data_IF_210665935376
#
_entry.id   IF_210665935376
#
_cell.length_a   1.000
_cell.length_b   1.000
_cell.length_c   1.000
_cell.angle_alpha   90.00
_cell.angle_beta   90.00
_cell.angle_gamma   90.00
#
_symmetry.space_group_name_H-M   'P 1'
#
loop_
_entity.id
_entity.type
_entity.pdbx_description
1 polymer ?
#
# COMPACT_ATOMS: atom_id res chain seq x y z
N UNK A 1 -41.69 -10.93 -110.40
CA UNK A 1 -42.94 -10.24 -109.59
C UNK A 1 -41.97 -10.97 -108.56
N UNK A 2 -41.70 -9.36 -107.47
CA UNK A 2 -41.93 -9.51 -105.85
C UNK A 2 -40.80 -10.25 -105.51
N UNK A 3 -39.98 -9.25 -104.36
CA UNK A 3 -39.78 -9.33 -103.19
C UNK A 3 -38.20 -8.54 -102.77
N UNK A 4 -38.72 -7.96 -101.68
CA UNK A 4 -37.75 -7.96 -100.58
C UNK A 4 -36.24 -6.83 -100.91
N UNK A 5 -36.33 -5.90 -100.01
CA UNK A 5 -35.50 -5.42 -99.02
C UNK A 5 -35.76 -4.65 -98.36
N UNK A 6 -35.34 -4.84 -96.58
CA UNK A 6 -35.65 -4.32 -95.37
C UNK A 6 -35.08 -2.54 -95.79
N UNK A 7 -36.00 -1.53 -94.22
CA UNK A 7 -35.62 -0.68 -94.21
C UNK A 7 -35.85 -0.88 -92.84
N UNK A 8 -35.03 -0.88 -91.78
CA UNK A 8 -34.62 -0.83 -90.55
C UNK A 8 -34.49 0.41 -89.92
N UNK A 9 -34.87 1.66 -89.81
CA UNK A 9 -34.90 2.77 -89.02
C UNK A 9 -34.41 2.55 -87.27
N UNK A 10 -33.68 2.82 -86.97
CA UNK A 10 -33.03 2.32 -85.26
C UNK A 10 -33.29 3.68 -84.64
N UNK A 11 -33.82 3.62 -83.97
CA UNK A 11 -34.28 5.00 -82.99
C UNK A 11 -33.86 4.58 -81.88
N UNK A 12 -32.69 5.34 -81.20
CA UNK A 12 -31.99 5.19 -80.09
C UNK A 12 -32.27 6.05 -79.06
N UNK A 13 -33.62 5.47 -78.60
CA UNK A 13 -33.30 6.12 -76.85
C UNK A 13 -32.77 6.40 -75.61
N UNK A 14 -32.20 6.81 -75.42
CA UNK A 14 -30.85 7.45 -74.51
C UNK A 14 -31.68 7.41 -73.68
N UNK A 15 -31.64 6.45 -72.21
CA UNK A 15 -32.58 6.91 -71.04
C UNK A 15 -31.44 7.36 -70.20
N UNK A 16 -31.10 8.92 -69.98
CA UNK A 16 -30.45 9.26 -69.00
C UNK A 16 -30.95 8.93 -67.43
N UNK A 17 -30.12 7.96 -67.03
CA UNK A 17 -30.06 7.81 -65.39
C UNK A 17 -29.23 9.09 -64.32
N UNK A 18 -30.43 9.88 -64.48
CA UNK A 18 -29.36 10.71 -63.68
C UNK A 18 -30.11 10.01 -62.11
N UNK A 19 -28.57 9.04 -61.65
CA UNK A 19 -28.11 8.59 -60.20
C UNK A 19 -27.90 9.73 -59.18
N UNK A 20 -29.30 11.07 -58.91
CA UNK A 20 -28.69 11.37 -57.74
C UNK A 20 -28.34 10.76 -56.62
N UNK A 21 -26.70 10.58 -56.53
CA UNK A 21 -25.86 10.67 -55.27
C UNK A 21 -26.32 11.71 -54.65
N UNK A 22 -27.19 11.52 -53.76
CA UNK A 22 -26.94 12.42 -52.37
C UNK A 22 -26.36 11.65 -51.99
N UNK A 23 -24.75 12.64 -51.78
CA UNK A 23 -23.33 12.36 -51.03
C UNK A 23 -24.00 12.60 -49.75
N UNK A 24 -24.68 11.46 -48.81
CA UNK A 24 -24.69 12.24 -47.01
C UNK A 24 -23.09 11.38 -46.89
N UNK A 25 -22.68 12.87 -46.84
CA UNK A 25 -20.82 12.91 -46.45
C UNK A 25 -21.00 12.62 -45.02
N UNK A 26 -21.89 11.69 -44.50
CA UNK A 26 -21.62 11.79 -42.54
C UNK A 26 -20.56 11.66 -42.11
N UNK A 27 -20.01 12.47 -42.43
CA UNK A 27 -18.39 13.23 -41.65
C UNK A 27 -18.35 12.17 -40.60
N UNK A 28 -17.62 11.49 -39.88
CA UNK A 28 -17.52 10.81 -38.60
C UNK A 28 -17.26 12.00 -37.51
N UNK A 29 -18.28 11.68 -36.74
CA UNK A 29 -18.36 12.54 -35.52
C UNK A 29 -18.09 11.69 -34.02
N UNK A 30 -17.33 11.92 -33.23
CA UNK A 30 -17.10 11.19 -32.04
C UNK A 30 -17.67 11.80 -30.85
N UNK A 31 -18.04 10.99 -30.25
CA UNK A 31 -18.47 10.97 -29.17
C UNK A 31 -18.25 10.46 -27.90
N UNK A 32 -17.43 11.29 -27.25
CA UNK A 32 -16.81 10.63 -25.84
C UNK A 32 -17.15 11.55 -24.46
N UNK A 33 -17.06 11.33 -23.16
CA UNK A 33 -16.92 12.09 -22.63
C UNK A 33 -15.55 11.90 -22.10
N UNK A 34 -14.88 12.94 -20.58
CA UNK A 34 -14.26 12.45 -19.56
C UNK A 34 -14.73 11.20 -18.70
N UNK A 35 -13.40 10.82 -18.96
CA UNK A 35 -13.34 9.29 -18.03
C UNK A 35 -12.59 9.26 -16.39
N UNK A 36 -13.55 9.17 -15.76
CA UNK A 36 -12.78 9.07 -14.58
C UNK A 36 -13.21 7.56 -13.80
N UNK A 37 -12.03 6.91 -12.93
CA UNK A 37 -12.10 5.80 -12.50
C UNK A 37 -11.54 6.09 -11.06
N UNK A 38 -11.83 5.11 -9.93
CA UNK A 38 -11.06 4.80 -8.50
C UNK A 38 -9.71 3.69 -8.03
N UNK A 39 -9.27 3.40 -7.94
CA UNK A 39 -8.41 2.39 -7.82
C UNK A 39 -7.97 2.33 -6.45
N UNK A 40 -7.60 1.19 -5.43
CA UNK A 40 -6.92 1.00 -4.25
C UNK A 40 -5.58 1.38 -4.91
N UNK A 41 -4.34 1.60 -3.88
CA UNK A 41 -2.97 2.05 -4.60
C UNK A 41 -2.25 0.40 -4.20
N UNK A 42 -1.02 0.39 -5.07
CA UNK A 42 -0.18 -1.23 -4.65
C UNK A 42 -0.30 -1.70 -5.48
N UNK A 43 -1.54 -1.53 -6.63
CA UNK A 43 -1.96 -2.79 -7.75
C UNK A 43 -0.67 -2.85 -9.06
N UNK A 44 -0.77 -4.17 -9.05
CA UNK A 44 0.52 -4.83 -9.91
C UNK A 44 0.46 -3.81 -11.59
N UNK A 45 1.10 -4.07 -11.80
CA UNK A 45 1.51 -3.50 -13.50
C UNK A 45 0.66 -4.59 -13.87
N UNK A 46 -0.09 -3.81 -15.14
CA UNK A 46 -0.86 -4.47 -16.38
C UNK A 46 -2.45 -4.70 -15.08
N UNK A 47 -2.56 -4.42 -14.28
CA UNK A 47 -4.21 -4.46 -13.55
C UNK A 47 -5.22 -3.33 -14.81
N UNK A 48 -6.25 -3.95 -14.98
CA UNK A 48 -7.06 -3.14 -16.08
C UNK A 48 -7.85 -2.17 -14.97
N UNK A 49 -7.88 -0.86 -15.26
CA UNK A 49 -8.62 0.16 -14.86
C UNK A 49 -9.83 0.19 -15.51
N UNK A 50 -10.08 -0.26 -16.35
CA UNK A 50 -11.54 -0.09 -17.59
C UNK A 50 -11.50 0.69 -18.87
N UNK A 51 -12.71 0.91 -19.61
CA UNK A 51 -12.28 1.40 -21.36
C UNK A 51 -12.82 2.21 -21.26
N UNK A 52 -12.35 3.53 -21.63
CA UNK A 52 -12.67 4.98 -22.45
C UNK A 52 -13.88 4.29 -23.21
N UNK A 53 -15.09 5.12 -23.18
CA UNK A 53 -16.33 4.52 -23.89
C UNK A 53 -16.62 5.81 -25.23
N UNK A 54 -15.99 5.27 -26.12
CA UNK A 54 -16.43 6.25 -27.27
C UNK A 54 -17.19 5.55 -28.12
N UNK A 55 -18.22 6.59 -28.92
CA UNK A 55 -18.69 6.14 -30.16
C UNK A 55 -18.36 7.03 -31.63
N UNK A 56 -18.56 6.60 -32.79
CA UNK A 56 -18.74 7.37 -33.50
C UNK A 56 -20.10 7.06 -34.03
N UNK A 57 -20.55 8.83 -34.99
CA UNK A 57 -22.24 8.31 -35.75
C UNK A 57 -22.23 7.23 -36.38
N UNK A 58 -21.21 6.83 -37.38
CA UNK A 58 -21.26 6.58 -38.68
C UNK A 58 -20.50 4.92 -38.18
N UNK A 59 -20.11 4.86 -37.02
CA UNK A 59 -19.49 3.32 -36.85
C UNK A 59 -18.17 3.40 -36.98
N UNK A 60 -17.23 4.07 -37.20
CA UNK A 60 -16.23 4.12 -38.19
C UNK A 60 -15.22 3.60 -36.81
N UNK A 61 -14.18 2.98 -37.11
CA UNK A 61 -12.73 2.61 -35.99
C UNK A 61 -12.36 3.73 -35.59
N UNK A 62 -12.40 3.28 -33.75
CA UNK A 62 -11.56 4.84 -33.44
C UNK A 62 -9.97 4.32 -32.78
N UNK A 63 -8.87 5.13 -32.98
CA UNK A 63 -7.61 4.92 -32.78
C UNK A 63 -7.61 5.49 -31.11
N UNK A 64 -7.18 5.04 -30.30
CA UNK A 64 -7.05 5.64 -28.76
C UNK A 64 -5.36 5.68 -28.43
N UNK A 65 -5.12 7.03 -27.71
CA UNK A 65 -3.43 7.43 -27.49
C UNK A 65 -3.48 7.93 -26.36
N UNK A 66 -2.64 7.90 -25.40
CA UNK A 66 -2.26 8.79 -23.94
C UNK A 66 -1.33 10.09 -25.07
N UNK A 67 -1.93 11.49 -24.72
CA UNK A 67 -1.63 12.70 -25.25
C UNK A 67 -0.34 12.82 -24.32
N UNK A 68 -0.78 12.99 -22.93
CA UNK A 68 -0.25 13.31 -21.51
C UNK A 68 -0.95 12.66 -20.73
N UNK A 69 0.32 12.59 -19.49
CA UNK A 69 -0.07 12.23 -18.06
C UNK A 69 0.41 12.20 -17.08
N UNK A 70 0.37 12.89 -15.75
CA UNK A 70 0.76 13.27 -14.28
C UNK A 70 0.64 12.23 -13.92
N UNK A 71 1.07 11.43 -12.74
CA UNK A 71 2.49 10.99 -13.06
C UNK A 71 3.11 10.84 -14.56
N UNK A 72 3.73 10.96 -15.52
CA UNK A 72 4.65 10.11 -16.81
C UNK A 72 4.71 8.79 -16.58
N UNK A 73 3.67 8.30 -17.56
CA UNK A 73 4.51 6.68 -17.41
C UNK A 73 3.46 6.06 -16.55
N UNK A 74 2.83 6.26 -15.94
CA UNK A 74 1.38 5.53 -15.21
C UNK A 74 1.36 4.31 -15.80
N UNK A 75 0.23 5.21 -16.53
CA UNK A 75 -0.58 4.12 -17.80
C UNK A 75 -0.53 3.84 -18.70
N UNK A 76 -1.19 2.90 -19.78
CA UNK A 76 -0.85 2.81 -20.83
C UNK A 76 -2.65 2.45 -21.45
N UNK A 77 -2.68 2.86 -22.61
CA UNK A 77 -4.04 2.49 -23.22
C UNK A 77 -4.12 1.74 -24.92
N UNK A 78 -4.65 0.58 -24.61
CA UNK A 78 -4.97 -0.35 -25.78
C UNK A 78 -5.79 0.76 -27.03
N UNK A 79 -4.55 0.61 -27.74
CA UNK A 79 -4.87 1.56 -29.52
C UNK A 79 -6.45 1.30 -29.93
N UNK A 80 -6.70 0.34 -29.84
CA UNK A 80 -8.33 -0.58 -30.30
C UNK A 80 -9.40 -0.56 -29.38
N UNK A 81 -8.82 -1.12 -28.33
CA UNK A 81 -10.01 -1.21 -27.26
C UNK A 81 -10.52 0.02 -26.33
N UNK A 82 -9.57 0.44 -26.24
CA UNK A 82 -9.14 2.10 -25.32
C UNK A 82 -9.46 1.87 -23.95
N UNK A 83 -8.74 0.34 -23.77
CA UNK A 83 -8.14 -0.46 -22.47
C UNK A 83 -7.49 0.41 -21.69
N UNK A 84 -7.51 0.77 -20.28
CA UNK A 84 -6.30 1.52 -19.79
C UNK A 84 -6.13 0.51 -18.73
N UNK A 85 -4.66 0.18 -18.74
CA UNK A 85 -3.49 -0.69 -17.84
C UNK A 85 -2.64 -0.09 -16.99
N UNK A 86 -2.49 -0.05 -15.82
CA UNK A 86 -1.41 0.25 -14.77
C UNK A 86 0.12 -0.50 -15.94
N UNK A 87 0.56 0.59 -16.08
CA UNK A 87 2.33 0.43 -16.79
C UNK A 87 3.29 0.89 -15.46
N UNK A 88 3.33 1.33 -14.61
CA UNK A 88 4.15 1.37 -13.80
C UNK A 88 3.21 1.65 -11.94
N UNK A 89 3.70 0.26 -11.66
CA UNK A 89 2.66 0.12 -10.19
C UNK A 89 3.59 0.62 -8.43
N UNK A 90 4.62 1.24 -9.34
CA UNK A 90 5.36 2.08 -8.45
C UNK A 90 4.72 3.96 -8.00
N UNK A 91 3.93 4.62 -9.24
CA UNK A 91 3.23 5.19 -9.30
C UNK A 91 1.55 5.25 -8.41
N UNK A 92 1.36 4.20 -7.91
CA UNK A 92 0.59 4.40 -7.64
C UNK A 92 0.61 3.92 -5.86
N UNK A 93 0.83 4.70 -5.79
CA UNK A 93 1.34 5.23 -4.47
C UNK A 93 0.14 6.15 -3.51
N UNK A 94 -0.84 6.46 -2.50
CA UNK A 94 -1.82 6.83 -2.43
C UNK A 94 -0.83 8.46 -1.62
N UNK A 95 -0.08 8.05 -0.95
CA UNK A 95 1.05 9.36 -0.21
C UNK A 95 2.02 10.38 -1.48
N UNK A 96 2.11 9.57 -2.46
CA UNK A 96 3.22 10.41 -3.37
C UNK A 96 2.28 10.80 -4.33
N UNK A 97 1.08 10.07 -4.79
CA UNK A 97 0.72 10.22 -5.65
C UNK A 97 -1.21 9.87 -5.70
N UNK A 98 -1.68 10.88 -5.05
CA UNK A 98 -3.37 10.84 -4.91
C UNK A 98 -4.10 10.65 -5.87
N UNK A 99 -3.82 11.15 -6.55
CA UNK A 99 -4.43 11.44 -8.15
C UNK A 99 -3.84 11.40 -9.37
N UNK A 100 -3.78 10.44 -10.54
CA UNK A 100 -3.36 10.23 -11.55
C UNK A 100 -4.12 10.81 -12.53
N UNK A 101 -3.23 11.91 -13.69
CA UNK A 101 -4.17 12.92 -14.44
C UNK A 101 -3.75 12.38 -15.88
N UNK A 102 -4.48 12.98 -16.99
CA UNK A 102 -3.94 12.92 -18.33
C UNK A 102 -4.94 13.37 -19.05
N UNK A 103 -4.96 13.65 -20.66
CA UNK A 103 -5.40 13.72 -21.44
C UNK A 103 -5.20 12.43 -22.59
N UNK A 104 -6.33 11.97 -22.96
CA UNK A 104 -6.39 10.93 -24.04
C UNK A 104 -6.55 11.18 -25.46
N UNK A 105 -6.33 11.12 -26.44
CA UNK A 105 -6.63 11.10 -28.14
C UNK A 105 -7.32 10.30 -28.24
N UNK A 106 -8.42 10.63 -29.14
CA UNK A 106 -9.64 9.47 -30.01
C UNK A 106 -9.84 9.97 -30.99
N UNK A 107 -8.92 9.54 -32.20
CA UNK A 107 -9.13 9.58 -33.79
C UNK A 107 -9.91 8.52 -34.46
N UNK A 108 -9.87 9.17 -35.59
CA UNK A 108 -10.45 8.13 -36.54
C UNK A 108 -10.24 8.98 -38.12
N UNK A 109 -10.74 8.39 -39.14
CA UNK A 109 -10.77 9.05 -40.99
C UNK A 109 -11.18 10.34 -40.80
N UNK A 110 -10.84 11.31 -40.29
CA UNK A 110 -11.92 12.46 -40.75
C UNK A 110 -11.79 13.34 -38.96
N UNK A 111 -12.37 12.97 -38.04
CA UNK A 111 -12.19 13.15 -36.61
C UNK A 111 -11.46 12.97 -35.50
N UNK A 112 -11.45 13.92 -34.84
CA UNK A 112 -10.05 13.47 -33.43
C UNK A 112 -11.37 14.51 -32.39
N UNK A 113 -11.42 13.76 -31.28
CA UNK A 113 -11.30 14.09 -30.09
C UNK A 113 -10.20 13.91 -28.79
N UNK A 114 -10.06 14.83 -27.73
CA UNK A 114 -9.59 14.82 -26.58
C UNK A 114 -10.08 14.99 -25.29
N UNK A 115 -10.42 13.66 -24.83
CA UNK A 115 -10.86 13.40 -23.15
C UNK A 115 -9.84 13.76 -22.35
N UNK A 116 -10.27 14.66 -21.05
CA UNK A 116 -9.64 14.45 -19.82
C UNK A 116 -9.79 12.94 -19.19
N UNK A 117 -8.83 12.12 -18.61
CA UNK A 117 -8.77 11.27 -17.29
C UNK A 117 -8.24 11.73 -16.52
N UNK A 118 -9.13 11.00 -15.09
CA UNK A 118 -8.83 10.81 -13.61
C UNK A 118 -8.69 9.66 -13.45
N UNK A 119 -7.66 9.10 -12.59
CA UNK A 119 -7.95 7.98 -11.50
C UNK A 119 -7.30 8.90 -10.12
N UNK A 120 -8.15 8.48 -9.41
CA UNK A 120 -8.38 8.91 -7.71
C UNK A 120 -8.01 7.30 -6.88
N UNK A 121 -6.99 7.52 -6.46
CA UNK A 121 -6.53 6.15 -5.52
C UNK A 121 -7.09 6.44 -4.28
N UNK A 122 -7.20 5.32 -3.86
CA UNK A 122 -7.79 4.71 -2.73
C UNK A 122 -6.73 4.61 -1.79
N UNK A 123 -6.27 5.33 -0.27
CA UNK A 123 -5.59 4.71 0.70
C UNK A 123 -6.09 3.58 1.02
N UNK A 124 -4.89 2.59 0.99
CA UNK A 124 -5.00 1.10 1.52
C UNK A 124 -4.67 1.44 3.01
N UNK A 125 -5.30 1.71 3.88
CA UNK A 125 -4.72 1.79 5.12
C UNK A 125 -4.94 0.37 6.01
N UNK A 126 -3.72 0.21 7.03
CA UNK A 126 -3.82 -1.29 8.14
C UNK A 126 -5.59 -1.08 8.50
N UNK A 127 -6.42 -2.08 8.57
CA UNK A 127 -7.43 -1.91 8.70
C UNK A 127 -7.67 -2.95 10.12
N UNK A 128 -6.66 -4.32 9.80
CA UNK A 128 -6.82 -5.31 10.75
C UNK A 128 -5.31 -5.41 11.29
N UNK A 129 -5.14 -5.29 12.76
CA UNK A 129 -3.75 -5.65 13.15
C UNK A 129 -4.17 -6.74 14.44
N UNK A 130 -2.84 -7.21 14.49
CA UNK A 130 -2.64 -8.51 15.79
C UNK A 130 -1.46 -8.00 16.86
N UNK A 131 -2.00 -7.81 18.12
CA UNK A 131 -1.28 -7.92 18.87
C UNK A 131 -0.68 -9.46 19.59
N UNK A 132 0.85 -9.43 19.35
CA UNK A 132 1.51 -10.52 19.62
C UNK A 132 2.29 -10.68 20.31
N UNK A 133 2.02 -10.81 21.62
CA UNK A 133 2.48 -10.62 22.62
C UNK A 133 3.05 -12.01 23.36
N UNK A 134 4.19 -12.26 23.95
CA UNK A 134 4.53 -13.36 24.67
C UNK A 134 4.25 -12.67 26.21
N UNK A 135 3.41 -12.65 27.06
CA UNK A 135 3.50 -12.01 28.15
C UNK A 135 1.95 -12.57 29.19
N UNK A 136 1.75 -11.91 30.20
CA UNK A 136 0.66 -11.53 31.42
C UNK A 136 -0.32 -11.22 30.15
N UNK A 137 -1.63 -12.20 30.06
CA UNK A 137 -2.97 -11.82 29.48
C UNK A 137 -3.54 -10.65 29.45
N UNK A 138 -3.38 -9.72 31.23
CA UNK A 138 -3.81 -8.52 31.60
C UNK A 138 -2.98 -7.49 31.02
N UNK A 139 -1.59 -7.94 30.89
CA UNK A 139 -0.84 -6.73 29.94
C UNK A 139 -1.03 -6.80 28.92
N UNK A 140 -0.92 -8.14 27.87
CA UNK A 140 -1.46 -8.27 26.31
C UNK A 140 -3.01 -7.06 26.12
N UNK A 141 -4.12 -7.78 26.73
CA UNK A 141 -5.43 -6.83 27.06
C UNK A 141 -5.10 -5.20 27.07
N UNK A 142 -4.19 -4.97 27.99
CA UNK A 142 -3.48 -3.22 27.96
C UNK A 142 -2.93 -2.87 26.52
N UNK A 143 -1.96 -3.40 25.88
CA UNK A 143 -1.26 -2.84 24.51
C UNK A 143 -2.58 -3.14 23.65
N UNK A 144 -3.60 -3.84 23.67
CA UNK A 144 -4.61 -4.20 22.57
C UNK A 144 -5.28 -2.86 22.80
N UNK A 145 -6.23 -2.69 24.21
CA UNK A 145 -6.91 -1.39 24.20
C UNK A 145 -6.26 -0.05 23.89
N UNK A 146 -4.84 0.10 24.07
CA UNK A 146 -3.87 1.34 23.67
C UNK A 146 -3.87 1.73 22.48
N UNK A 147 -3.38 0.29 21.40
CA UNK A 147 -4.00 0.52 20.39
C UNK A 147 -5.62 0.74 19.45
N UNK A 148 -6.13 0.37 20.09
CA UNK A 148 -7.69 0.55 19.99
C UNK A 148 -8.03 2.08 20.37
N UNK A 149 -7.70 2.79 21.15
CA UNK A 149 -7.86 4.14 21.64
C UNK A 149 -6.99 5.13 20.82
N UNK A 150 -6.75 4.90 20.10
CA UNK A 150 -5.76 5.30 18.78
C UNK A 150 -6.82 5.24 17.48
N UNK A 151 -7.82 4.69 17.21
CA UNK A 151 -9.14 4.90 16.09
C UNK A 151 -8.33 4.89 15.09
N UNK A 152 -7.20 3.72 14.82
CA UNK A 152 -6.71 3.73 13.27
C UNK A 152 -6.89 2.50 12.40
N UNK A 153 -7.69 1.43 13.36
CA UNK A 153 -7.59 0.26 12.60
C UNK A 153 -9.11 -0.25 13.38
N UNK A 154 -9.73 -0.93 12.19
CA UNK A 154 -11.42 -1.26 12.45
C UNK A 154 -11.16 -2.51 13.50
N UNK A 155 -10.25 -3.30 13.44
CA UNK A 155 -10.02 -4.41 15.03
C UNK A 155 -8.59 -4.50 14.99
N UNK A 156 -8.64 -4.28 16.11
CA UNK A 156 -7.19 -5.23 17.31
C UNK A 156 -7.76 -6.71 17.98
N UNK A 157 -6.86 -7.08 17.10
CA UNK A 157 -7.02 -8.88 17.68
C UNK A 157 -5.41 -8.75 19.03
N UNK A 158 -6.48 -9.61 19.98
CA UNK A 158 -4.66 -10.20 20.60
C UNK A 158 -4.54 -11.87 20.82
N UNK A 159 -3.22 -11.87 20.64
CA UNK A 159 -2.73 -13.33 20.50
C UNK A 159 -1.35 -13.82 21.72
N UNK A 160 -1.96 -14.95 22.90
CA UNK A 160 -0.33 -14.77 23.47
C UNK A 160 0.00 -15.66 22.83
N UNK A 161 1.36 -15.61 22.56
CA UNK A 161 2.01 -16.07 21.94
C UNK A 161 2.76 -17.65 23.19
N UNK A 162 2.97 -17.03 24.34
CA UNK A 162 3.27 -17.97 25.37
C UNK A 162 2.54 -19.02 25.81
N UNK A 163 1.11 -19.19 25.26
CA UNK A 163 -0.05 -20.03 25.63
C UNK A 163 0.17 -20.69 24.76
N UNK A 164 0.05 -20.29 23.43
CA UNK A 164 -0.58 -21.26 22.23
C UNK A 164 0.43 -20.46 20.94
N UNK A 165 0.71 -21.25 19.75
CA UNK A 165 1.36 -21.05 18.76
C UNK A 165 1.19 -20.17 17.82
N UNK A 166 0.67 -18.93 16.93
CA UNK A 166 0.33 -18.56 15.93
C UNK A 166 0.22 -19.31 14.27
N UNK A 167 -0.63 -19.24 13.77
CA UNK A 167 0.08 -19.96 12.88
C UNK A 167 0.30 -18.79 11.78
N UNK A 168 1.28 -19.27 10.47
CA UNK A 168 1.49 -18.01 9.29
C UNK A 168 -0.06 -17.89 8.42
N UNK A 169 -0.80 -19.21 7.97
CA UNK A 169 -2.06 -19.09 7.93
C UNK A 169 -3.27 -17.63 8.78
N UNK A 170 -2.71 -17.93 10.14
CA UNK A 170 -3.88 -16.86 11.42
C UNK A 170 -3.17 -15.48 10.83
N UNK A 171 -1.92 -15.51 10.55
CA UNK A 171 -1.49 -14.58 10.39
C UNK A 171 -1.55 -13.51 9.08
N UNK A 172 -1.93 -14.15 8.14
CA UNK A 172 -2.52 -13.83 6.87
C UNK A 172 -3.85 -13.17 6.75
N UNK A 173 -4.39 -12.97 7.72
CA UNK A 173 -5.72 -11.89 8.25
C UNK A 173 -5.43 -10.67 8.34
N UNK A 174 -4.28 -10.79 8.45
CA UNK A 174 -3.82 -9.09 9.59
C UNK A 174 -2.83 -8.45 8.78
N UNK A 175 -3.16 -6.86 8.50
CA UNK A 175 -2.45 -6.27 7.63
C UNK A 175 -0.98 -6.03 8.65
N UNK A 176 -0.97 -6.08 9.63
CA UNK A 176 0.24 -5.64 10.03
C UNK A 176 -0.40 -6.34 11.66
N UNK A 177 1.34 -6.77 12.59
CA UNK A 177 1.32 -7.30 13.71
C UNK A 177 2.83 -6.45 14.70
N UNK A 178 2.03 -6.14 15.99
CA UNK A 178 2.93 -5.93 16.41
C UNK A 178 3.45 -7.37 17.71
N UNK A 179 4.56 -7.34 18.08
CA UNK A 179 5.40 -8.47 18.55
C UNK A 179 6.47 -7.69 19.48
N UNK A 180 6.48 -8.65 20.97
CA UNK A 180 6.91 -8.72 21.77
C UNK A 180 7.16 -9.92 22.71
N UNK A 181 7.96 -9.93 23.81
CA UNK A 181 8.51 -11.31 24.31
C UNK A 181 9.33 -11.27 25.45
N UNK A 182 8.27 -10.63 26.46
CA UNK A 182 9.11 -10.98 28.45
C UNK A 182 9.18 -12.14 28.49
N UNK A 183 8.16 -13.06 28.64
CA UNK A 183 8.36 -14.59 29.07
C UNK A 183 9.04 -15.45 27.41
N UNK A 184 8.91 -14.42 26.45
CA UNK A 184 8.90 -15.99 25.14
C UNK A 184 8.01 -16.54 24.49
N UNK A 185 7.49 -16.69 22.95
CA UNK A 185 6.63 -17.86 22.61
C UNK A 185 7.00 -19.25 22.93
N UNK A 186 5.85 -20.11 22.90
CA UNK A 186 5.80 -21.51 23.31
C UNK A 186 6.46 -22.54 22.46
N UNK A 187 6.96 -21.58 21.07
CA UNK A 187 8.20 -22.27 20.31
C UNK A 187 8.95 -21.73 19.41
N UNK A 188 9.94 -20.36 19.91
CA UNK A 188 10.40 -19.48 19.48
C UNK A 188 11.49 -19.55 17.96
N UNK A 189 11.36 -21.12 17.47
CA UNK A 189 11.62 -21.06 16.60
C UNK A 189 10.47 -21.36 15.20
N UNK A 190 9.48 -22.31 15.37
CA UNK A 190 8.23 -22.27 14.54
C UNK A 190 7.66 -20.86 14.29
N UNK A 191 7.27 -19.90 16.00
CA UNK A 191 7.17 -18.56 15.67
C UNK A 191 7.49 -17.53 15.06
N UNK A 192 8.91 -17.62 14.81
CA UNK A 192 9.90 -16.58 13.87
C UNK A 192 9.31 -17.22 12.20
N UNK A 193 9.88 -18.40 12.33
CA UNK A 193 9.23 -18.93 10.88
C UNK A 193 7.80 -18.66 10.29
N UNK A 194 6.82 -18.66 11.22
CA UNK A 194 5.72 -17.85 10.72
C UNK A 194 5.65 -16.66 10.60
N UNK A 195 6.17 -16.25 11.14
CA UNK A 195 6.81 -14.71 11.30
C UNK A 195 7.10 -14.13 9.70
N UNK A 196 8.18 -15.02 9.30
CA UNK A 196 8.80 -15.00 8.18
C UNK A 196 8.07 -15.17 6.90
N UNK A 197 7.41 -16.24 7.00
CA UNK A 197 6.54 -16.38 5.58
C UNK A 197 5.29 -15.21 5.68
N UNK A 198 4.83 -14.82 7.23
CA UNK A 198 4.02 -13.44 7.08
C UNK A 198 4.55 -12.16 6.21
N UNK A 199 5.75 -11.77 6.25
CA UNK A 199 6.71 -11.09 5.87
C UNK A 199 6.65 -11.26 4.25
N UNK A 200 7.01 -12.59 4.09
CA UNK A 200 7.14 -12.56 2.56
C UNK A 200 5.94 -12.82 1.83
N UNK A 201 4.78 -12.50 2.13
CA UNK A 201 3.92 -12.80 1.35
C UNK A 201 3.17 -11.08 1.54
N UNK A 202 3.89 -10.52 2.09
CA UNK A 202 3.38 -8.77 2.23
C UNK A 202 2.79 -8.36 3.56
N UNK A 203 3.21 -8.92 4.90
CA UNK A 203 2.93 -8.89 6.46
C UNK A 203 3.76 -7.87 6.74
N UNK A 204 3.01 -6.95 7.78
CA UNK A 204 3.58 -5.89 8.10
C UNK A 204 4.22 -6.33 9.74
N UNK A 205 5.60 -6.25 10.12
CA UNK A 205 5.98 -6.24 11.68
C UNK A 205 6.31 -5.40 12.22
N UNK A 206 5.76 -5.04 13.32
CA UNK A 206 6.61 -3.61 14.48
C UNK A 206 7.22 -4.84 15.65
N UNK A 207 8.42 -4.38 16.08
CA UNK A 207 8.68 -5.67 17.18
C UNK A 207 9.21 -4.88 18.67
N UNK A 208 8.72 -4.69 19.29
CA UNK A 208 9.00 -4.08 20.54
C UNK A 208 10.16 -4.94 21.31
N UNK A 209 10.48 -4.07 22.73
CA UNK A 209 11.37 -4.37 23.96
C UNK A 209 11.16 -6.23 23.86
N UNK A 210 12.16 -6.19 24.06
CA UNK A 210 12.88 -7.70 24.34
C UNK A 210 12.84 -8.64 22.89
N UNK A 211 12.68 -8.27 22.30
CA UNK A 211 12.80 -9.25 20.98
C UNK A 211 13.61 -9.35 20.43
N UNK A 212 14.48 -8.39 21.26
CA UNK A 212 16.25 -8.47 20.48
C UNK A 212 16.78 -9.51 21.47
N UNK A 213 16.55 -9.83 22.92
CA UNK A 213 16.81 -10.55 24.21
C UNK A 213 16.45 -11.71 25.23
N UNK A 214 15.48 -11.90 24.21
CA UNK A 214 14.38 -12.89 24.33
C UNK A 214 13.72 -13.66 23.34
N UNK A 215 14.20 -14.50 23.09
CA UNK A 215 14.45 -15.24 21.83
C UNK A 215 12.95 -15.24 21.31
N UNK A 216 13.30 -14.69 20.01
CA UNK A 216 12.28 -14.77 19.06
C UNK A 216 13.77 -15.65 17.97
N UNK A 217 13.39 -16.51 17.34
CA UNK A 217 14.61 -17.88 16.63
C UNK A 217 14.16 -17.59 14.98
N UNK A 218 13.88 -19.00 13.92
CA UNK A 218 13.57 -19.23 13.23
C UNK A 218 14.19 -18.19 11.67
N UNK A 219 13.26 -18.04 11.18
CA UNK A 219 13.51 -17.12 9.52
C UNK A 219 13.15 -15.82 9.93
N UNK A 220 12.93 -15.56 10.94
CA UNK A 220 12.79 -13.66 11.48
C UNK A 220 13.56 -13.34 11.99
N UNK A 221 14.88 -13.88 12.14
CA UNK A 221 16.17 -13.67 12.21
C UNK A 221 17.03 -12.48 10.89
N UNK A 222 16.32 -12.96 9.91
CA UNK A 222 16.69 -12.51 9.14
C UNK A 222 15.63 -11.25 8.34
N UNK A 223 14.93 -10.94 8.98
CA UNK A 223 13.92 -9.31 8.84
C UNK A 223 14.30 -8.65 9.70
N UNK A 224 14.76 -8.74 10.82
CA UNK A 224 14.58 -7.71 12.19
C UNK A 224 15.77 -6.47 11.57
N UNK A 225 15.24 -5.57 11.53
CA UNK A 225 16.03 -3.94 11.46
C UNK A 225 17.26 -3.03 12.07
N UNK A 226 17.62 -4.59 12.75
CA UNK A 226 18.74 -4.25 13.66
C UNK A 226 19.69 -5.37 13.55
N UNK A 227 20.81 -5.28 14.16
CA UNK A 227 22.00 -6.30 13.88
C UNK A 227 21.69 -7.35 14.55
N UNK A 228 21.38 -8.12 14.77
CA UNK A 228 21.75 -9.47 15.52
C UNK A 228 22.72 -10.00 15.88
N UNK A 229 23.84 -9.99 15.20
CA UNK A 229 25.59 -9.99 15.45
C UNK A 229 25.66 -9.33 16.64
N UNK A 230 25.19 -8.28 17.00
CA UNK A 230 25.81 -7.18 18.25
C UNK A 230 25.27 -7.70 20.00
N UNK A 231 25.67 -7.33 20.88
CA UNK A 231 25.41 -7.89 22.12
C UNK A 231 24.11 -7.46 22.54
N UNK A 232 23.46 -7.58 22.07
CA UNK A 232 21.78 -7.20 22.13
C UNK A 232 21.60 -7.75 24.04
N UNK A 233 21.62 -6.43 24.55
CA UNK A 233 21.36 -6.47 26.30
C UNK A 233 19.76 -6.09 26.51
N UNK A 234 19.34 -5.85 27.56
CA UNK A 234 18.47 -4.72 28.39
C UNK A 234 18.86 -3.97 29.23
N UNK A 235 18.17 -2.84 29.61
CA UNK A 235 18.35 -2.01 30.60
C UNK A 235 16.77 -1.59 31.48
N UNK A 236 16.76 -0.92 32.67
CA UNK A 236 15.67 -0.73 33.29
C UNK A 236 15.77 0.19 34.97
N UNK A 237 14.99 0.27 35.15
CA UNK A 237 14.93 1.34 36.78
C UNK A 237 15.33 2.67 36.39
N UNK A 238 15.43 3.77 35.68
CA UNK A 238 15.74 4.80 35.04
C UNK A 238 14.99 5.20 34.38
N UNK A 239 14.14 6.31 34.45
CA UNK A 239 12.99 6.71 33.62
C UNK A 239 13.38 7.15 31.87
N UNK A 240 13.40 7.31 30.91
CA UNK A 240 14.14 7.12 29.66
C UNK A 240 12.76 7.90 29.33
N UNK A 241 12.91 9.10 28.48
CA UNK A 241 11.58 9.99 27.83
C UNK A 241 12.37 9.97 26.23
N UNK A 242 10.94 10.98 25.25
CA UNK A 242 11.40 11.19 24.02
C UNK A 242 12.75 11.83 24.00
N UNK A 243 13.89 11.61 23.06
CA UNK A 243 14.84 12.65 23.04
C UNK A 243 14.80 13.01 21.50
N UNK A 244 15.92 12.58 21.09
CA UNK A 244 16.22 13.72 19.46
C UNK A 244 15.06 12.94 18.34
N UNK A 245 14.13 13.38 17.97
CA UNK A 245 13.73 13.32 16.69
C UNK A 245 14.42 13.27 15.54
N UNK A 246 15.05 12.66 14.56
CA UNK A 246 15.81 12.10 13.91
C UNK A 246 15.17 12.36 12.51
N UNK A 247 14.06 11.96 12.26
CA UNK A 247 12.99 12.57 11.00
C UNK A 247 11.98 12.66 11.15
N UNK A 248 11.55 14.08 11.34
CA UNK A 248 9.98 14.66 12.17
C UNK A 248 9.02 14.42 11.12
N UNK A 249 9.11 13.98 9.87
CA UNK A 249 8.22 14.24 8.63
C UNK A 249 7.76 12.96 8.44
N UNK A 250 8.18 11.60 9.22
CA UNK A 250 8.34 9.93 9.17
C UNK A 250 6.73 9.84 9.51
N UNK A 251 5.70 9.41 9.38
CA UNK A 251 4.42 9.05 10.16
C UNK A 251 4.17 8.18 10.90
N UNK A 252 5.28 7.74 11.53
CA UNK A 252 5.80 6.97 13.15
C UNK A 252 5.67 8.20 13.44
N UNK A 253 5.75 9.64 13.16
CA UNK A 253 6.22 10.61 14.28
C UNK A 253 4.90 11.29 14.36
N UNK A 254 3.96 11.54 13.44
CA UNK A 254 2.81 12.07 13.46
C UNK A 254 1.96 12.34 14.87
N UNK A 255 1.74 13.70 15.34
CA UNK A 255 0.96 13.94 16.28
C UNK A 255 2.09 13.29 17.90
N UNK A 256 3.39 12.77 17.69
CA UNK A 256 4.18 12.08 18.35
C UNK A 256 4.80 13.53 18.98
N UNK A 257 4.81 14.05 20.37
CA UNK A 257 4.91 14.89 20.73
C UNK A 257 6.15 14.28 22.17
N UNK A 258 5.66 13.56 23.20
CA UNK A 258 6.42 13.42 24.17
C UNK A 258 6.04 11.72 24.29
N UNK A 259 6.79 11.37 25.42
CA UNK A 259 7.16 9.61 25.61
C UNK A 259 8.00 9.84 27.07
N UNK A 260 7.22 8.99 27.70
CA UNK A 260 7.70 8.90 29.29
C UNK A 260 7.81 7.36 29.40
N UNK A 261 8.70 6.77 29.12
CA UNK A 261 8.85 5.40 29.64
C UNK A 261 8.90 4.59 31.07
N UNK A 262 8.50 5.25 31.76
CA UNK A 262 8.49 5.30 33.08
C UNK A 262 9.14 4.63 34.36
N UNK A 263 9.01 4.97 35.55
CA UNK A 263 10.25 4.34 36.39
C UNK A 263 11.00 3.46 35.99
N UNK A 264 10.39 2.20 35.30
CA UNK A 264 10.93 0.96 34.89
C UNK A 264 12.03 1.06 33.41
N UNK A 265 11.18 1.78 33.14
CA UNK A 265 11.68 2.13 30.98
C UNK A 265 12.42 1.01 30.67
N UNK A 266 11.61 -0.14 30.55
CA UNK A 266 12.17 -1.43 29.85
C UNK A 266 12.35 -0.84 28.59
N UNK A 267 13.78 -1.04 28.09
CA UNK A 267 14.58 -1.41 26.41
C UNK A 267 15.57 -1.92 26.55
N UNK A 268 15.72 -2.41 25.20
CA UNK A 268 16.92 -2.63 24.36
C UNK A 268 17.95 -2.00 24.37
N UNK A 269 19.36 -2.39 24.85
CA UNK A 269 20.57 -1.88 24.70
C UNK A 269 21.68 -2.26 23.73
N UNK A 270 22.42 -1.58 22.69
CA UNK A 270 22.95 -2.61 22.02
C UNK A 270 22.25 -2.88 20.94
N UNK A 271 21.18 -1.63 20.80
CA UNK A 271 20.71 -1.54 19.13
C UNK A 271 21.30 -0.60 18.22
N UNK A 272 21.77 -1.41 17.37
CA UNK A 272 22.56 -0.79 15.49
C UNK A 272 21.51 -1.67 14.31
N UNK A 273 20.92 -0.15 14.12
CA UNK A 273 20.16 -0.04 12.90
C UNK A 273 21.28 -1.29 11.64
N UNK A 274 20.34 -1.84 11.00
CA UNK A 274 21.42 -2.49 9.84
C UNK A 274 21.57 -1.85 8.58
N UNK A 275 22.22 -2.35 7.93
CA UNK A 275 22.17 -1.50 6.55
C UNK A 275 20.72 -1.19 5.49
N UNK A 276 20.39 -0.09 4.98
CA UNK A 276 19.24 0.26 4.54
C UNK A 276 17.85 0.61 5.68
N UNK A 277 18.45 0.37 6.72
CA UNK A 277 17.60 0.92 7.82
C UNK A 277 18.41 2.43 8.70
N UNK A 278 17.27 2.70 9.17
CA UNK A 278 16.97 4.27 9.83
C UNK A 278 16.85 4.23 11.39
N UNK A 279 17.31 5.24 11.71
CA UNK A 279 17.30 5.87 13.25
C UNK A 279 16.24 6.84 12.88
N UNK A 280 14.61 6.94 13.77
CA UNK A 280 13.76 7.77 13.53
C UNK A 280 14.01 8.52 14.95
N UNK A 281 13.53 8.18 15.90
CA UNK A 281 13.59 8.90 17.47
C UNK A 281 14.40 8.11 18.44
N UNK A 282 14.81 8.98 19.09
CA UNK A 282 16.19 8.29 20.24
C UNK A 282 15.58 8.77 21.23
N UNK A 283 16.06 7.95 22.69
CA UNK A 283 15.79 8.42 23.76
C UNK A 283 16.46 9.49 24.08
N UNK A 284 16.37 10.06 25.21
CA UNK A 284 17.02 11.17 26.27
C UNK A 284 18.69 10.85 26.44
N UNK A 285 18.58 9.64 26.11
CA UNK A 285 20.19 9.13 26.28
C UNK A 285 20.70 8.63 25.41
N UNK A 286 20.71 8.97 24.00
CA UNK A 286 21.05 8.88 22.82
C UNK A 286 20.79 7.34 22.07
N UNK A 287 20.23 6.42 22.64
CA UNK A 287 20.06 5.18 22.41
C UNK A 287 18.50 5.28 21.20
N UNK A 288 18.21 4.23 20.53
CA UNK A 288 17.72 3.96 19.56
C UNK A 288 16.24 4.41 20.13
N UNK A 289 14.75 4.90 20.13
CA UNK A 289 13.72 4.85 20.11
C UNK A 289 12.97 4.05 19.56
N UNK A 290 13.13 4.43 18.29
CA UNK A 290 12.59 4.11 16.90
C UNK A 290 12.99 3.76 15.54
N UNK A 291 13.40 2.39 15.26
CA UNK A 291 14.24 1.71 13.83
C UNK A 291 13.55 1.78 13.04
N UNK A 292 13.54 1.97 11.41
CA UNK A 292 12.57 1.39 10.58
C UNK A 292 13.39 1.04 9.44
N UNK A 293 13.17 0.57 8.38
CA UNK A 293 13.60 -0.15 7.18
C UNK A 293 12.70 -0.66 6.32
N UNK A 294 12.39 0.08 5.05
CA UNK A 294 10.97 0.10 3.95
C UNK A 294 11.28 -0.84 3.46
N UNK A 295 12.10 -2.06 3.27
CA UNK A 295 12.61 -3.20 2.25
C UNK A 295 12.77 -4.18 3.18
N UNK A 296 11.43 -5.07 3.39
CA UNK A 296 11.97 -6.24 4.40
C UNK A 296 11.34 -7.65 3.67
N UNK A 297 12.34 -8.60 3.41
CA UNK A 297 11.09 -9.97 2.74
C UNK A 297 11.06 -10.01 1.30
N UNK A 298 10.84 -10.64 0.73
CA UNK A 298 10.82 -11.18 -0.61
C UNK A 298 9.49 -9.86 -1.46
N UNK A 299 8.58 -9.46 -0.71
CA UNK A 299 8.06 -8.10 -1.01
C UNK A 299 8.10 -6.99 -0.75
N UNK A 300 9.25 -6.44 -0.20
CA UNK A 300 9.86 -5.56 0.43
C UNK A 300 9.62 -4.37 1.09
N UNK A 301 8.00 -5.00 2.03
CA UNK A 301 7.62 -4.82 3.22
C UNK A 301 8.30 -3.55 4.17
N UNK A 302 7.27 -2.83 4.41
CA UNK A 302 8.17 -1.98 5.61
C UNK A 302 8.54 -2.86 6.86
N UNK A 303 9.37 -2.71 7.77
CA UNK A 303 9.54 -3.12 8.92
C UNK A 303 9.75 -1.93 10.33
N UNK A 304 9.52 -2.30 11.81
CA UNK A 304 10.04 -1.47 12.47
C UNK A 304 10.33 -2.29 13.65
N UNK A 305 11.11 -1.18 14.37
CA UNK A 305 10.92 -1.44 16.16
C UNK A 305 11.14 -0.67 16.68
N UNK A 306 10.30 -0.40 17.44
CA UNK A 306 9.94 0.37 18.71
C UNK A 306 10.62 0.23 19.94
N UNK A 307 11.29 0.78 20.15
CA UNK A 307 12.41 0.15 21.81
C UNK A 307 11.81 0.58 22.89
N UNK A 308 10.34 0.43 23.77
CA UNK A 308 10.00 0.69 24.56
C UNK A 308 9.15 -0.70 24.50
N UNK A 309 9.23 -1.18 26.05
CA UNK A 309 8.21 -2.27 26.86
C UNK A 309 6.80 -2.04 26.74
N UNK A 310 5.88 -2.79 25.78
CA UNK A 310 4.56 -2.40 25.22
C UNK A 310 3.35 -1.76 26.59
N UNK A 311 3.22 -2.68 27.50
CA UNK A 311 2.30 -2.61 28.29
C UNK A 311 2.90 -0.96 29.19
N UNK A 312 1.50 -0.65 30.04
CA UNK A 312 1.70 0.84 29.90
C UNK A 312 1.31 0.62 31.55
N UNK A 313 1.46 2.19 31.68
CA UNK A 313 1.27 2.31 33.71
C UNK A 313 -0.35 2.13 34.39
N UNK A 314 -1.11 1.75 33.03
CA UNK A 314 -2.83 1.16 33.79
C UNK A 314 -3.01 0.36 34.25
N UNK A 315 -1.77 -1.17 33.66
CA UNK A 315 -1.56 -2.44 34.36
C UNK A 315 -0.51 -2.19 35.52
N UNK A 316 0.40 -1.43 35.00
CA UNK A 316 1.62 -1.54 36.49
C UNK A 316 1.79 -0.15 36.05
N UNK A 317 2.22 0.36 37.53
CA UNK A 317 2.52 1.96 37.71
C UNK A 317 3.49 2.52 37.31
N UNK A 318 4.92 1.68 37.14
CA UNK A 318 6.10 1.85 36.75
C UNK A 318 6.39 1.77 35.27
N UNK A 319 5.12 1.28 34.78
CA UNK A 319 5.07 1.28 32.82
C UNK A 319 5.29 2.68 32.28
N UNK A 320 5.59 2.41 31.28
CA UNK A 320 5.57 3.99 30.25
C UNK A 320 4.49 4.77 30.27
N UNK A 321 4.37 6.29 30.76
CA UNK A 321 3.41 6.90 31.32
C UNK A 321 1.80 7.05 29.61
N UNK A 322 0.80 6.20 29.96
CA UNK A 322 -0.14 6.65 29.40
C UNK A 322 -0.90 7.92 28.96
N UNK A 323 -0.28 9.09 29.54
CA UNK A 323 -0.52 10.40 29.27
C UNK A 323 0.16 10.84 28.08
N UNK A 324 1.08 10.25 28.18
CA UNK A 324 2.16 10.28 26.57
C UNK A 324 1.76 10.14 25.35
N UNK A 325 2.63 10.33 24.12
CA UNK A 325 2.61 9.21 22.40
C UNK A 325 2.76 8.00 22.78
N UNK A 326 2.69 7.61 23.66
CA UNK A 326 3.09 5.49 23.82
C UNK A 326 2.65 4.49 22.73
N UNK A 327 1.01 5.43 22.92
CA UNK A 327 0.01 4.63 21.80
C UNK A 327 0.50 5.01 20.40
N UNK A 328 0.29 6.13 20.20
CA UNK A 328 0.83 6.76 18.75
C UNK A 328 2.09 6.00 18.20
N UNK A 329 2.91 6.22 18.90
CA UNK A 329 4.23 5.69 18.56
C UNK A 329 4.14 4.09 18.10
N UNK A 330 2.97 3.64 18.59
CA UNK A 330 2.62 1.85 18.45
C UNK A 330 1.40 1.94 17.40
N UNK A 331 1.12 2.82 17.40
CA UNK A 331 -0.38 2.94 16.41
C UNK A 331 0.62 3.63 14.93
N UNK A 332 1.10 4.22 15.15
CA UNK A 332 1.24 5.07 14.00
C UNK A 332 2.31 4.22 13.12
N UNK A 333 3.11 3.43 14.20
CA UNK A 333 4.12 1.85 13.75
C UNK A 333 3.25 1.01 12.94
N UNK A 334 2.07 0.27 13.26
CA UNK A 334 1.77 -0.58 12.83
C UNK A 334 0.86 -0.26 11.54
N UNK A 335 0.11 1.25 11.57
CA UNK A 335 -0.62 1.82 10.67
C UNK A 335 0.90 1.61 9.12
N UNK A 336 1.91 2.26 9.46
CA UNK A 336 3.12 2.37 8.69
C UNK A 336 3.65 0.86 7.88
N UNK A 337 3.34 -0.02 8.74
CA UNK A 337 4.30 -0.88 8.02
C UNK A 337 3.00 -1.65 7.54
N UNK A 338 1.71 -1.55 7.95
CA UNK A 338 0.23 -2.46 7.73
C UNK A 338 -0.29 -1.40 6.30
N UNK A 339 0.03 -0.24 6.22
CA UNK A 339 -0.14 0.32 4.30
C UNK A 339 0.65 -0.73 4.14
N UNK A 340 -0.70 -0.75 2.66
CA UNK A 340 0.04 -1.64 1.67
C UNK A 340 -0.78 -1.71 0.35
#
# INVERSE_FOLDING_TARGET
MKNLKSILQLSILATLFLTSCSKDDDSPIITVTDYATSIEENVPTATSLGTVNAASNNNATLSYSIASQVPTGAVTINSTTGELTVSDATIFDFETNPEITGVINITTNGASESINFTITLLDVVAKKVLVLGADDSSWLEDVGQKIEDTNFFDTVDIHNSKDSLVSSAKLMNYDAVLVYTNNGPISASEFGDNLAVFIDNGGGVVESTFGGNVTITGGYNSYKVYDTSNSIGQSSGTVRTLGAVLDSNHPIMDGVSTFDGGSSSYYNTGIVAVTGAAKIAEYDNGEPLIVVKNQVGQKGVPGVFVNFFPPSKDVRNDFWDATTNGDLILGNSLKWVGNK
#
